data_IF_535621153327
#
_entry.id   IF_535621153327
#
_cell.length_a   1.000
_cell.length_b   1.000
_cell.length_c   1.000
_cell.angle_alpha   90.00
_cell.angle_beta   90.00
_cell.angle_gamma   90.00
#
_symmetry.space_group_name_H-M   'P 1'
#
loop_
_entity.id
_entity.type
_entity.pdbx_description
1 polymer ?
#
# COMPACT_ATOMS: atom_id res chain seq x y z
N UNK A 1 -1.51 10.75 -1.07
CA UNK A 1 -2.03 9.69 -1.31
C UNK A 1 -1.37 8.39 -0.85
N UNK A 2 -2.05 7.69 -0.58
CA UNK A 2 -1.62 6.29 0.45
C UNK A 2 -2.57 5.10 -0.68
N UNK A 3 -1.42 4.03 -0.73
CA UNK A 3 -1.49 2.70 -1.84
C UNK A 3 -1.31 1.49 -1.45
N UNK A 4 -2.16 0.68 -1.44
CA UNK A 4 -1.36 -0.71 -1.14
C UNK A 4 -2.42 -1.64 -0.52
N UNK A 5 -2.48 -2.57 0.40
CA UNK A 5 -4.00 -3.46 0.27
C UNK A 5 -3.61 -3.58 2.23
N UNK A 6 -5.33 -4.23 2.37
CA UNK A 6 -5.79 -4.31 3.62
C UNK A 6 -6.32 -5.44 4.11
N UNK A 7 -6.72 -6.17 4.88
CA UNK A 7 -7.11 -7.57 5.56
C UNK A 7 -8.20 -7.11 6.16
N UNK A 8 -9.78 -7.89 5.95
CA UNK A 8 -10.37 -8.40 6.82
C UNK A 8 -11.25 -7.77 6.62
N UNK A 9 -12.95 -8.47 7.83
CA UNK A 9 -13.76 -7.53 7.92
C UNK A 9 -14.27 -6.39 8.90
N UNK A 10 -12.92 -6.51 9.71
CA UNK A 10 -12.99 -5.63 10.86
C UNK A 10 -12.39 -4.14 10.46
N UNK A 11 -11.51 -3.96 9.10
CA UNK A 11 -11.17 -3.33 8.14
C UNK A 11 -11.80 -1.62 8.46
N UNK A 12 -11.80 -0.82 8.83
CA UNK A 12 -12.54 0.60 8.62
C UNK A 12 -12.21 1.05 7.71
N UNK A 13 -13.00 1.26 6.42
CA UNK A 13 -13.20 1.86 5.06
C UNK A 13 -12.75 3.45 5.61
N UNK A 14 -13.54 4.10 6.58
CA UNK A 14 -13.95 5.73 6.86
C UNK A 14 -12.75 6.10 7.24
N UNK A 15 -11.50 5.35 8.06
CA UNK A 15 -10.43 5.52 8.75
C UNK A 15 -9.22 5.15 7.84
N UNK A 16 -8.00 6.22 7.93
CA UNK A 16 -7.04 6.37 7.55
C UNK A 16 -6.52 4.92 7.11
N UNK A 17 -6.11 4.00 6.26
CA UNK A 17 -5.48 2.63 6.27
C UNK A 17 -4.57 2.46 7.15
N UNK A 18 -3.50 3.15 7.42
CA UNK A 18 -2.25 3.49 7.56
C UNK A 18 -2.27 3.15 9.18
N UNK A 19 -3.49 3.61 9.96
CA UNK A 19 -3.50 3.96 11.12
C UNK A 19 -3.86 2.56 11.55
N UNK A 20 -4.49 1.86 10.80
CA UNK A 20 -4.95 0.11 11.46
C UNK A 20 -4.02 -0.53 11.10
N UNK A 21 -3.94 -1.70 12.03
CA UNK A 21 -3.13 -3.07 11.79
C UNK A 21 -3.15 -3.98 10.88
N UNK A 22 -4.30 -3.75 10.07
CA UNK A 22 -4.98 -4.57 8.63
C UNK A 22 -4.86 -3.92 8.10
N UNK A 23 -3.85 -2.42 7.77
CA UNK A 23 -3.75 -1.39 7.05
C UNK A 23 -2.40 -1.66 5.91
N UNK A 24 -1.73 -1.90 5.17
CA UNK A 24 -0.36 -1.58 5.06
C UNK A 24 -0.14 -0.92 3.40
N UNK A 25 0.14 0.46 3.89
CA UNK A 25 0.17 1.34 2.36
C UNK A 25 1.53 2.27 2.42
N UNK A 26 1.58 2.12 1.07
CA UNK A 26 2.65 3.13 0.81
C UNK A 26 2.32 5.03 0.09
N UNK A 27 2.87 5.63 1.24
CA UNK A 27 2.78 7.05 1.08
C UNK A 27 3.05 8.17 -0.33
N UNK A 28 2.35 8.48 -0.89
CA UNK A 28 3.25 9.33 -2.05
C UNK A 28 4.20 10.45 -1.55
N UNK A 29 4.41 10.71 -0.53
CA UNK A 29 5.95 10.79 0.63
C UNK A 29 6.60 10.08 0.71
N UNK A 30 6.55 9.11 0.27
CA UNK A 30 7.88 7.90 0.42
C UNK A 30 7.86 6.99 1.87
N UNK A 31 6.85 6.93 2.23
CA UNK A 31 6.75 6.49 3.37
C UNK A 31 5.66 5.11 3.39
N UNK A 32 6.26 4.20 4.11
CA UNK A 32 5.33 3.06 4.35
C UNK A 32 4.68 2.53 5.49
N UNK A 33 3.58 2.76 5.48
CA UNK A 33 2.27 2.75 6.63
C UNK A 33 1.80 1.54 6.98
N UNK A 34 1.49 1.32 8.53
CA UNK A 34 1.20 0.15 9.19
C UNK A 34 0.65 0.51 10.65
N UNK A 35 -0.43 -0.45 11.01
CA UNK A 35 -0.20 0.18 12.58
C UNK A 35 0.09 1.51 13.12
N UNK A 36 -0.57 2.27 12.26
CA UNK A 36 0.36 3.75 13.08
C UNK A 36 1.54 4.18 13.17
N UNK A 37 2.40 3.11 12.46
CA UNK A 37 3.77 3.59 12.41
C UNK A 37 3.86 3.95 10.96
N UNK A 38 5.18 4.71 10.86
CA UNK A 38 5.81 4.32 9.66
C UNK A 38 7.06 4.25 9.37
N UNK A 39 8.03 4.24 7.89
CA UNK A 39 9.41 3.50 7.59
C UNK A 39 9.43 4.35 6.60
N UNK A 40 10.43 5.28 6.10
CA UNK A 40 11.29 5.57 5.02
C UNK A 40 11.36 4.58 4.01
N UNK A 41 10.68 4.48 2.86
CA UNK A 41 10.88 4.31 1.89
C UNK A 41 12.17 4.51 0.89
N UNK A 42 12.52 3.82 -0.04
CA UNK A 42 13.18 4.47 -1.04
C UNK A 42 12.71 5.11 -2.36
N UNK A 43 11.10 5.10 -2.47
CA UNK A 43 10.93 6.17 -3.80
C UNK A 43 9.85 6.69 -3.14
N UNK A 44 9.52 8.10 -4.00
CA UNK A 44 8.34 8.59 -3.86
C UNK A 44 7.49 8.26 -5.08
N UNK A 45 6.03 9.30 -4.94
CA UNK A 45 5.72 9.26 -6.11
C UNK A 45 4.84 10.20 -5.94
N UNK A 46 4.13 10.88 -7.81
CA UNK A 46 3.64 11.80 -7.59
C UNK A 46 2.50 11.50 -8.98
N UNK A 47 1.83 12.82 -9.19
CA UNK A 47 0.31 12.76 -9.83
C UNK A 47 1.31 12.11 -11.14
N UNK A 48 0.21 11.37 -12.21
CA UNK A 48 0.96 10.82 -13.29
C UNK A 48 1.42 9.55 -13.62
N UNK A 49 1.82 9.18 -12.06
CA UNK A 49 2.46 8.20 -11.82
C UNK A 49 1.69 6.45 -12.25
N UNK A 50 2.10 5.89 -12.89
CA UNK A 50 1.39 4.21 -12.03
C UNK A 50 2.20 3.43 -11.01
N UNK A 51 1.30 2.93 -10.01
CA UNK A 51 1.98 2.74 -8.89
C UNK A 51 1.38 0.60 -9.55
N UNK A 52 2.09 0.13 -9.58
CA UNK A 52 1.72 -1.72 -9.49
C UNK A 52 2.27 -2.06 -8.21
N UNK A 53 1.12 -2.70 -7.60
CA UNK A 53 1.03 -3.10 -6.05
C UNK A 53 1.76 -5.16 -6.39
N UNK A 54 2.91 -5.45 -6.40
CA UNK A 54 3.33 -6.93 -6.56
C UNK A 54 3.11 -7.84 -4.68
N UNK A 55 2.20 -8.57 -4.93
CA UNK A 55 1.46 -9.17 -4.27
C UNK A 55 2.25 -11.26 -4.21
N UNK A 56 3.19 -11.88 -2.97
CA UNK A 56 3.39 -12.44 -3.57
C UNK A 56 2.65 -13.65 -2.31
N UNK A 57 1.20 -14.42 -2.35
CA UNK A 57 0.81 -14.80 -1.41
C UNK A 57 1.27 -16.12 -0.94
N UNK A 58 2.33 -16.63 -1.38
CA UNK A 58 3.07 -18.04 -0.76
C UNK A 58 3.78 -17.36 0.17
N UNK A 59 4.79 -16.56 -0.28
CA UNK A 59 6.15 -16.10 0.45
C UNK A 59 5.68 -15.03 1.78
N UNK A 60 4.14 -14.26 1.51
CA UNK A 60 3.78 -13.28 1.95
C UNK A 60 4.68 -12.47 1.99
N UNK A 61 5.06 -11.72 0.88
CA UNK A 61 5.57 -10.82 0.97
C UNK A 61 4.97 -9.32 -0.07
N UNK A 62 5.54 -8.49 -0.21
CA UNK A 62 4.66 -6.63 -0.95
C UNK A 62 6.05 -6.31 -1.36
N UNK A 63 5.75 -5.32 -2.76
CA UNK A 63 6.67 -4.91 -3.21
C UNK A 63 5.67 -3.89 -4.28
N UNK A 64 6.46 -2.47 -4.52
CA UNK A 64 5.95 -1.92 -5.41
C UNK A 64 6.84 -1.49 -6.62
N UNK A 65 6.18 -1.20 -7.57
CA UNK A 65 6.53 -0.57 -8.85
C UNK A 65 5.92 0.65 -8.93
N UNK A 66 7.03 1.98 -9.54
CA UNK A 66 6.64 3.30 -10.25
C UNK A 66 7.06 3.31 -11.63
N UNK A 67 6.16 3.20 -12.06
CA UNK A 67 6.24 3.61 -13.29
C UNK A 67 6.89 2.32 -14.66
N UNK A 68 6.61 1.19 -13.64
CA UNK A 68 7.21 -0.25 -14.75
C UNK A 68 8.72 -0.54 -13.37
N UNK A 69 9.43 0.71 -12.71
CA UNK A 69 10.43 0.39 -12.05
C UNK A 69 10.50 -0.46 -10.52
N UNK A 70 10.52 -1.66 -10.63
CA UNK A 70 10.10 -2.65 -9.16
C UNK A 70 10.93 -2.28 -7.99
N UNK A 71 10.30 -1.85 -6.87
CA UNK A 71 11.65 -1.58 -6.12
C UNK A 71 11.92 -3.05 -5.14
N UNK A 72 12.90 -3.18 -3.70
CA UNK A 72 12.79 -4.06 -3.01
C UNK A 72 11.40 -4.39 -1.91
N UNK A 73 11.36 -5.77 -2.07
CA UNK A 73 10.10 -6.16 -0.79
C UNK A 73 10.37 -5.69 0.39
N UNK A 74 9.32 -5.13 1.04
CA UNK A 74 9.22 -4.75 2.14
C UNK A 74 9.00 -5.18 3.65
N UNK A 75 10.36 -6.17 3.69
CA UNK A 75 10.67 -6.54 4.83
C UNK A 75 10.34 -6.32 6.14
N UNK A 76 9.72 -5.06 6.91
CA UNK A 76 9.05 -4.86 7.49
C UNK A 76 7.17 -5.39 8.07
N UNK A 77 6.99 -5.79 6.36
CA UNK A 77 5.52 -6.10 6.03
C UNK A 77 5.29 -7.83 6.19
N UNK A 78 6.44 -8.63 7.17
CA UNK A 78 6.28 -10.00 6.98
C UNK A 78 4.99 -11.06 7.80
N UNK A 79 4.60 -11.81 7.07
CA UNK A 79 2.75 -12.32 7.82
C UNK A 79 1.52 -12.10 7.32
N UNK A 80 1.38 -11.34 5.67
CA UNK A 80 0.51 -10.54 5.64
C UNK A 80 -0.61 -11.81 5.84
N UNK A 81 -1.97 -11.53 6.11
CA UNK A 81 -3.32 -12.87 6.39
C UNK A 81 -3.51 -13.68 4.88
N UNK A 82 -4.36 -14.42 4.55
CA UNK A 82 -4.43 -15.24 3.45
C UNK A 82 -5.08 -14.76 3.01
N UNK A 83 -6.14 -13.68 3.15
CA UNK A 83 -7.31 -12.94 2.21
C UNK A 83 -6.70 -11.62 2.41
N UNK A 84 -6.63 -10.80 1.18
CA UNK A 84 -6.39 -9.19 1.43
C UNK A 84 -6.90 -8.63 0.30
N UNK A 85 -7.05 -7.85 0.64
CA UNK A 85 -7.74 -6.39 -0.44
C UNK A 85 -7.23 -5.71 -0.96
N UNK A 86 -7.41 -4.83 -2.53
CA UNK A 86 -6.61 -3.76 -3.07
C UNK A 86 -7.12 -2.69 -1.51
N UNK A 87 -6.77 -1.29 -1.37
CA UNK A 87 -7.16 -0.15 -0.77
C UNK A 87 -6.09 1.29 -1.11
N UNK A 88 -7.07 2.28 -1.29
CA UNK A 88 -6.25 3.52 -1.29
C UNK A 88 -7.07 4.39 0.01
N UNK A 89 -6.47 4.83 0.72
CA UNK A 89 -6.72 6.31 1.27
C UNK A 89 -6.24 7.46 0.29
N UNK A 90 -6.98 8.20 -0.04
CA UNK A 90 -7.02 9.71 -0.73
C UNK A 90 -7.98 10.37 0.44
N UNK A 91 -7.03 11.49 0.38
CA UNK A 91 -7.93 13.11 0.69
C UNK A 91 -7.70 14.17 -0.48
N UNK A 92 -9.37 14.59 -0.30
CA UNK A 92 -9.67 15.66 -1.26
C UNK A 92 -8.13 16.77 -1.35
N UNK A 93 -8.03 17.05 -2.81
CA UNK A 93 -8.62 16.69 -4.18
C UNK A 93 -8.52 15.44 -4.71
N UNK A 94 -7.33 15.03 -4.11
CA UNK A 94 -6.70 13.40 -4.29
C UNK A 94 -7.55 12.79 -5.50
N UNK A 95 -7.32 12.29 -7.01
CA UNK A 95 -7.81 11.36 -7.95
C UNK A 95 -6.76 9.92 -7.81
N UNK A 96 -7.41 9.15 -7.99
CA UNK A 96 -6.91 8.13 -8.55
C UNK A 96 -7.79 7.00 -9.74
N UNK A 97 -6.89 6.04 -10.57
CA UNK A 97 -7.46 5.15 -11.85
C UNK A 97 -7.10 3.89 -11.44
N UNK A 98 -8.15 3.14 -10.75
CA UNK A 98 -7.57 1.40 -10.54
C UNK A 98 -7.99 0.76 -11.81
N UNK A 99 -6.96 0.41 -12.61
CA UNK A 99 -6.64 -0.54 -13.59
C UNK A 99 -6.55 -2.19 -13.40
N UNK A 100 -6.65 -2.47 -14.17
CA UNK A 100 -7.10 -4.19 -14.01
C UNK A 100 -5.35 -4.30 -14.85
N UNK A 101 -4.80 -5.66 -14.13
CA UNK A 101 -3.48 -5.91 -14.65
C UNK A 101 -3.42 -6.76 -16.38
#
# INVERSE_FOLDING_TARGET
MYIGICAGKSFDVESFAGYQRNGWVFASSGLYWNDSKFKRGEATYAEGDKITVHLNMNEKTLAFSINDKRYPEISTWRKLPSKIYPVVSLSYPGQIRIQPH
#
